data_IF_625867627199
#
_entry.id   IF_625867627199
#
_cell.length_a   1.000
_cell.length_b   1.000
_cell.length_c   1.000
_cell.angle_alpha   90.00
_cell.angle_beta   90.00
_cell.angle_gamma   90.00
#
_symmetry.space_group_name_H-M   'P 1'
#
loop_
_entity.id
_entity.type
_entity.pdbx_description
1 polymer ?
#
# COMPACT_ATOMS: atom_id res chain seq x y z
N UNK A 1 18.06 -26.98 -51.61
CA UNK A 1 18.32 -25.61 -51.36
C UNK A 1 17.39 -25.37 -53.34
N UNK A 2 16.09 -24.73 -52.60
CA UNK A 2 15.05 -25.12 -53.35
C UNK A 2 14.79 -23.72 -54.09
N UNK A 3 14.18 -23.38 -55.20
CA UNK A 3 14.54 -20.94 -55.39
C UNK A 3 13.46 -20.41 -54.88
N UNK A 4 13.26 -18.94 -55.00
CA UNK A 4 12.58 -18.34 -54.51
C UNK A 4 12.19 -18.16 -56.14
N UNK A 5 10.54 -17.70 -56.11
CA UNK A 5 9.79 -17.54 -56.98
C UNK A 5 8.44 -16.18 -55.97
N UNK A 6 9.05 -14.89 -57.09
CA UNK A 6 8.22 -13.97 -56.78
C UNK A 6 7.03 -13.84 -57.75
N UNK A 7 5.45 -13.64 -56.41
CA UNK A 7 4.43 -13.36 -57.02
C UNK A 7 4.20 -11.95 -57.18
N UNK A 8 2.82 -11.45 -58.15
CA UNK A 8 3.20 -9.94 -58.87
C UNK A 8 2.63 -8.77 -58.09
N UNK A 9 3.32 -7.63 -58.96
CA UNK A 9 2.59 -6.10 -58.54
C UNK A 9 1.15 -6.21 -58.83
N UNK A 10 0.26 -5.47 -57.56
CA UNK A 10 -0.67 -5.45 -57.15
C UNK A 10 -0.81 -3.61 -57.98
N UNK A 11 -1.60 -3.17 -59.02
CA UNK A 11 -2.04 -2.20 -59.46
C UNK A 11 -2.39 -1.17 -58.42
N UNK A 12 -1.93 0.33 -58.53
CA UNK A 12 -2.59 0.86 -57.98
C UNK A 12 -4.04 1.86 -57.93
N UNK A 13 -4.53 2.35 -57.22
CA UNK A 13 -5.88 2.29 -57.35
C UNK A 13 -5.75 3.77 -57.84
N UNK A 14 -6.83 4.75 -58.66
CA UNK A 14 -7.04 5.96 -59.61
C UNK A 14 -7.15 6.77 -58.47
N UNK A 15 -7.06 8.35 -58.73
CA UNK A 15 -8.11 9.27 -58.20
C UNK A 15 -9.44 9.09 -58.53
N UNK A 16 -9.98 9.31 -57.04
CA UNK A 16 -11.70 9.45 -57.44
C UNK A 16 -12.02 10.34 -56.13
N UNK A 17 -12.25 11.61 -56.89
CA UNK A 17 -12.83 13.11 -56.05
C UNK A 17 -14.32 12.02 -55.02
N UNK A 18 -13.74 12.82 -53.94
CA UNK A 18 -14.78 12.88 -52.82
C UNK A 18 -16.16 13.73 -53.29
N UNK A 19 -17.21 13.40 -53.09
CA UNK A 19 -18.56 14.66 -52.95
C UNK A 19 -18.57 14.61 -51.25
N UNK A 20 -18.46 15.41 -51.06
CA UNK A 20 -18.50 16.66 -49.83
C UNK A 20 -19.70 16.26 -49.06
N UNK A 21 -19.83 15.45 -48.10
CA UNK A 21 -21.34 15.31 -47.27
C UNK A 21 -21.51 16.49 -46.32
N UNK A 22 -22.78 17.22 -46.97
CA UNK A 22 -23.19 18.77 -46.20
C UNK A 22 -23.27 18.41 -44.17
N UNK A 23 -23.02 18.77 -43.60
CA UNK A 23 -23.25 19.07 -42.26
C UNK A 23 -24.98 18.65 -41.78
N UNK A 24 -25.51 17.91 -41.13
CA UNK A 24 -26.47 17.62 -40.63
C UNK A 24 -26.22 18.42 -39.12
N UNK A 25 -27.04 19.02 -38.63
CA UNK A 25 -26.43 19.95 -37.32
C UNK A 25 -27.37 18.71 -36.83
N UNK A 26 -26.69 18.78 -35.53
CA UNK A 26 -26.79 17.36 -34.24
C UNK A 26 -27.96 18.70 -33.24
N UNK A 27 -28.79 17.72 -32.73
CA UNK A 27 -30.07 17.80 -32.26
C UNK A 27 -29.42 17.58 -31.02
N UNK A 28 -29.61 18.86 -30.32
CA UNK A 28 -29.17 19.25 -28.87
C UNK A 28 -30.10 18.34 -27.65
N UNK A 29 -30.44 17.52 -28.30
CA UNK A 29 -31.38 16.70 -27.13
C UNK A 29 -31.46 15.24 -27.10
N UNK A 30 -29.73 14.66 -26.65
CA UNK A 30 -30.17 13.47 -26.29
C UNK A 30 -29.44 13.34 -25.02
N UNK A 31 -29.90 13.91 -24.07
CA UNK A 31 -29.79 13.48 -22.47
C UNK A 31 -30.01 11.85 -22.75
N UNK A 32 -29.30 11.02 -22.79
CA UNK A 32 -29.91 9.73 -22.53
C UNK A 32 -28.80 9.37 -21.05
N UNK A 33 -29.12 9.95 -20.16
CA UNK A 33 -28.07 9.42 -19.02
C UNK A 33 -27.78 8.19 -18.80
N UNK A 34 -26.39 7.71 -19.51
CA UNK A 34 -25.65 6.89 -19.26
C UNK A 34 -25.35 6.91 -17.76
N UNK A 35 -26.33 7.16 -16.64
CA UNK A 35 -25.25 6.94 -14.76
C UNK A 35 -25.16 5.58 -15.08
N UNK A 36 -23.98 5.18 -15.78
CA UNK A 36 -23.47 4.00 -15.02
C UNK A 36 -23.14 3.57 -13.37
N UNK A 37 -23.95 3.19 -12.46
CA UNK A 37 -23.95 3.53 -11.54
C UNK A 37 -22.48 2.92 -10.98
N UNK A 38 -21.80 3.55 -9.90
CA UNK A 38 -20.49 3.72 -9.51
C UNK A 38 -20.78 2.23 -8.90
N UNK A 39 -21.37 2.01 -7.75
CA UNK A 39 -21.66 0.27 -7.65
C UNK A 39 -21.26 -0.67 -8.18
N UNK A 40 -21.54 -0.79 -9.57
CA UNK A 40 -20.95 -1.96 -10.38
C UNK A 40 -19.24 -2.00 -10.80
N UNK A 41 -18.80 -0.45 -11.06
CA UNK A 41 -17.48 -0.07 -11.29
C UNK A 41 -16.80 -0.68 -9.74
N UNK A 42 -17.55 -0.12 -8.62
CA UNK A 42 -16.15 -1.05 -7.09
C UNK A 42 -16.90 -2.08 -7.12
N UNK A 43 -17.46 -2.59 -7.41
CA UNK A 43 -17.98 -4.44 -6.31
C UNK A 43 -16.48 -5.15 -7.60
N UNK A 44 -17.07 -4.71 -9.36
CA UNK A 44 -15.77 -5.14 -10.33
C UNK A 44 -13.96 -5.35 -9.73
N UNK A 45 -13.93 -3.87 -9.26
CA UNK A 45 -12.86 -3.38 -8.56
C UNK A 45 -12.58 -4.35 -7.39
N UNK A 46 -13.32 -4.78 -6.82
CA UNK A 46 -13.02 -5.04 -5.32
C UNK A 46 -12.91 -6.75 -5.51
N UNK A 47 -13.47 -7.50 -7.11
CA UNK A 47 -13.31 -8.78 -6.98
C UNK A 47 -12.01 -8.89 -7.69
N UNK A 48 -11.90 -7.62 -8.25
CA UNK A 48 -10.11 -7.85 -9.05
C UNK A 48 -9.20 -7.99 -8.26
N UNK A 49 -9.40 -7.29 -7.34
CA UNK A 49 -8.62 -6.87 -5.31
C UNK A 49 -8.29 -8.32 -5.21
N UNK A 50 -9.37 -9.23 -4.66
CA UNK A 50 -9.54 -10.64 -4.19
C UNK A 50 -8.88 -11.32 -5.12
N UNK A 51 -8.76 -11.34 -6.52
CA UNK A 51 -8.28 -12.56 -7.02
C UNK A 51 -6.73 -11.84 -7.32
N UNK A 52 -6.15 -10.84 -7.19
CA UNK A 52 -4.81 -10.47 -7.07
C UNK A 52 -4.20 -11.01 -5.67
N UNK A 53 -4.82 -11.43 -4.78
CA UNK A 53 -4.23 -11.10 -3.60
C UNK A 53 -4.08 -12.57 -3.32
N UNK A 54 -5.06 -13.29 -3.93
CA UNK A 54 -5.45 -14.40 -3.76
C UNK A 54 -4.63 -15.12 -4.88
N UNK A 55 -4.75 -15.56 -6.01
CA UNK A 55 -4.21 -16.34 -7.10
C UNK A 55 -2.91 -15.50 -6.94
N UNK A 56 -2.35 -14.64 -7.22
CA UNK A 56 -0.90 -13.84 -7.96
C UNK A 56 -0.10 -13.82 -6.52
N UNK A 57 -1.02 -13.14 -5.64
CA UNK A 57 0.23 -13.22 -4.25
C UNK A 57 -0.10 -14.02 -3.24
N UNK A 58 -1.07 -15.43 -3.15
CA UNK A 58 -1.10 -16.58 -2.12
C UNK A 58 -1.42 -15.88 -0.86
N UNK A 59 -2.45 -14.45 -1.06
CA UNK A 59 -2.38 -14.21 0.38
C UNK A 59 -3.96 -14.07 1.04
N UNK A 60 -4.32 -14.98 1.65
CA UNK A 60 -5.81 -14.62 2.39
C UNK A 60 -6.45 -13.25 2.34
N UNK A 61 -7.57 -13.18 1.93
CA UNK A 61 -8.37 -11.99 1.97
C UNK A 61 -9.68 -12.77 2.84
N UNK A 62 -10.44 -11.34 3.71
CA UNK A 62 -11.49 -11.61 4.56
C UNK A 62 -11.96 -10.85 3.18
N UNK A 63 -14.08 -11.15 3.26
CA UNK A 63 -14.75 -10.40 2.53
C UNK A 63 -15.24 -9.19 2.78
N UNK A 64 -14.56 -8.36 3.49
CA UNK A 64 -15.11 -7.13 4.32
C UNK A 64 -14.80 -6.35 2.91
N UNK A 65 -15.54 -5.07 3.10
CA UNK A 65 -15.68 -3.63 2.40
C UNK A 65 -15.08 -2.90 3.26
N UNK A 66 -14.03 -2.04 2.77
CA UNK A 66 -12.84 -2.64 2.21
C UNK A 66 -12.46 -3.84 2.57
N UNK A 67 -11.64 -4.22 1.58
CA UNK A 67 -11.03 -5.62 1.65
C UNK A 67 -9.83 -5.65 2.22
N UNK A 68 -10.42 -7.09 3.14
CA UNK A 68 -9.25 -6.53 4.49
C UNK A 68 -7.73 -7.97 3.76
N UNK A 69 -6.49 -7.94 4.26
CA UNK A 69 -5.83 -9.05 4.42
C UNK A 69 -5.47 -9.80 5.66
N UNK A 70 -5.27 -11.09 5.43
CA UNK A 70 -5.42 -12.05 7.09
C UNK A 70 -3.39 -11.80 7.54
N UNK A 71 -3.04 -11.34 8.23
CA UNK A 71 -2.00 -11.33 8.79
C UNK A 71 -1.74 -12.42 9.47
N UNK A 72 -0.21 -13.03 9.76
CA UNK A 72 0.30 -14.18 10.63
C UNK A 72 0.23 -15.64 10.08
N UNK A 73 -0.42 -15.65 8.27
CA UNK A 73 -0.18 -17.13 7.89
C UNK A 73 0.67 -16.81 6.88
N UNK A 74 1.29 -15.74 5.94
CA UNK A 74 2.53 -15.59 5.13
C UNK A 74 3.18 -14.48 5.57
N UNK A 75 2.82 -13.49 6.07
CA UNK A 75 3.15 -12.33 6.50
C UNK A 75 2.51 -11.37 7.86
N UNK A 76 3.46 -11.12 8.61
CA UNK A 76 3.02 -10.11 9.64
C UNK A 76 2.91 -8.13 9.21
N UNK A 77 2.54 -7.40 10.35
CA UNK A 77 2.59 -6.45 9.53
C UNK A 77 3.51 -5.60 10.66
N UNK A 78 4.45 -4.33 10.70
CA UNK A 78 4.85 -3.43 11.51
C UNK A 78 4.37 -2.35 10.99
N UNK A 79 3.18 -1.92 11.97
CA UNK A 79 2.49 -0.96 11.80
C UNK A 79 2.94 0.50 12.56
N UNK A 80 3.53 1.91 11.72
CA UNK A 80 4.10 2.57 12.61
C UNK A 80 3.44 4.08 11.60
N UNK A 81 4.13 5.21 12.73
CA UNK A 81 3.22 6.70 11.92
C UNK A 81 4.22 6.94 10.82
N UNK A 82 3.77 7.12 9.66
CA UNK A 82 4.04 7.49 8.18
C UNK A 82 5.06 8.34 7.92
N UNK A 83 5.47 9.52 9.13
CA UNK A 83 6.55 10.21 9.56
C UNK A 83 7.41 9.22 10.02
N UNK A 84 7.54 8.12 10.78
CA UNK A 84 8.59 7.36 11.14
C UNK A 84 8.81 6.94 10.33
N UNK A 85 8.38 5.71 9.26
CA UNK A 85 7.95 4.65 8.70
C UNK A 85 9.19 5.55 7.50
N UNK A 86 8.58 6.58 7.03
CA UNK A 86 9.73 7.34 5.82
C UNK A 86 10.87 7.47 5.84
N UNK A 87 11.16 8.06 7.12
CA UNK A 87 12.44 8.19 8.05
C UNK A 87 13.31 6.71 8.40
N UNK A 88 12.00 5.51 8.50
CA UNK A 88 13.08 4.27 8.35
C UNK A 88 13.04 3.60 6.46
N UNK A 89 12.25 4.21 5.62
CA UNK A 89 12.93 3.83 4.77
C UNK A 89 13.93 4.58 3.45
N UNK A 90 14.17 5.58 3.78
CA UNK A 90 15.42 6.37 3.75
C UNK A 90 16.25 6.10 4.35
N UNK A 91 16.62 5.48 5.36
CA UNK A 91 18.12 4.70 5.98
C UNK A 91 18.09 2.84 5.91
N UNK A 92 17.36 2.63 5.11
CA UNK A 92 16.87 1.34 4.85
C UNK A 92 16.38 1.02 3.47
N UNK A 93 17.66 0.24 3.21
CA UNK A 93 18.01 0.44 1.27
C UNK A 93 16.87 -0.77 0.71
N UNK A 94 16.93 -1.63 1.68
CA UNK A 94 16.01 -3.23 1.26
C UNK A 94 14.85 -3.51 2.12
N UNK A 95 13.96 -2.73 2.48
CA UNK A 95 12.78 -3.11 3.03
C UNK A 95 11.62 -4.25 1.86
N UNK A 96 10.60 -5.02 2.71
CA UNK A 96 9.80 -5.95 1.97
C UNK A 96 8.55 -4.94 1.71
N UNK A 97 7.46 -5.65 1.36
CA UNK A 97 6.61 -4.71 0.71
C UNK A 97 5.54 -3.72 1.62
N UNK A 98 5.63 -2.46 1.28
CA UNK A 98 5.49 -1.77 2.12
C UNK A 98 3.82 -0.69 1.54
N UNK A 99 3.29 -0.86 2.65
CA UNK A 99 1.85 0.27 2.40
C UNK A 99 1.48 1.43 3.18
N UNK A 100 0.54 2.04 2.47
CA UNK A 100 0.26 3.46 3.65
C UNK A 100 -1.36 3.29 3.61
N UNK A 101 -1.60 3.45 4.75
CA UNK A 101 -3.37 4.13 5.23
C UNK A 101 -3.38 4.76 6.64
N UNK A 102 -4.57 5.61 6.40
CA UNK A 102 -4.52 6.17 7.41
C UNK A 102 -3.62 7.05 8.74
N UNK A 103 -2.52 7.41 7.57
CA UNK A 103 -1.21 8.13 8.28
C UNK A 103 -0.75 7.38 9.00
N UNK A 104 -0.59 5.88 8.52
CA UNK A 104 -0.10 5.06 9.34
C UNK A 104 1.10 4.19 8.01
N UNK A 105 2.14 3.84 8.71
CA UNK A 105 3.01 2.69 7.53
C UNK A 105 2.40 1.39 8.11
N UNK A 106 2.50 0.78 6.98
CA UNK A 106 2.48 -0.93 7.00
C UNK A 106 3.60 -1.23 6.59
N UNK A 107 4.51 -1.97 7.17
CA UNK A 107 5.46 -2.35 6.40
C UNK A 107 5.60 -4.18 6.68
N UNK A 108 5.60 -4.91 5.72
CA UNK A 108 5.00 -6.19 5.28
C UNK A 108 6.30 -6.97 6.16
N UNK A 109 6.40 -8.18 6.85
CA UNK A 109 7.44 -8.95 7.43
C UNK A 109 7.12 -10.37 7.69
N UNK A 110 7.76 -11.33 8.14
CA UNK A 110 8.16 -12.40 8.24
C UNK A 110 6.93 -13.06 9.07
N UNK A 111 5.92 -13.82 9.11
CA UNK A 111 5.18 -14.26 9.87
C UNK A 111 5.63 -14.53 11.17
N UNK A 112 5.14 -14.54 12.32
CA UNK A 112 5.54 -14.74 13.71
C UNK A 112 6.16 -13.41 14.28
N UNK A 113 7.04 -12.59 13.21
CA UNK A 113 7.69 -11.22 13.55
C UNK A 113 6.65 -10.27 14.90
N UNK A 114 5.10 -10.55 14.82
CA UNK A 114 4.42 -9.77 15.30
C UNK A 114 3.98 -10.06 17.11
N UNK A 115 4.52 -11.75 16.90
CA UNK A 115 4.36 -12.09 18.53
C UNK A 115 5.95 -11.68 19.19
N UNK A 116 7.05 -11.87 18.33
CA UNK A 116 8.45 -11.62 18.80
C UNK A 116 8.37 -9.86 19.36
N UNK A 117 7.77 -9.16 18.43
CA UNK A 117 8.03 -7.58 18.56
C UNK A 117 7.85 -6.79 20.01
N UNK A 118 6.86 -7.34 20.98
CA UNK A 118 6.94 -7.03 22.49
C UNK A 118 8.16 -7.44 23.54
N UNK A 119 8.74 -8.58 23.28
CA UNK A 119 9.84 -8.87 23.81
C UNK A 119 11.06 -8.15 22.94
N UNK A 120 11.02 -8.10 21.54
CA UNK A 120 12.20 -7.04 21.29
C UNK A 120 12.17 -5.66 21.69
N UNK A 121 10.99 -5.14 21.74
CA UNK A 121 11.18 -3.94 22.78
C UNK A 121 11.69 -3.83 23.83
N UNK A 122 11.47 -4.96 24.89
CA UNK A 122 11.64 -4.96 26.20
C UNK A 122 12.54 -5.27 25.97
N UNK A 123 13.70 -5.99 25.18
CA UNK A 123 15.10 -6.72 25.41
C UNK A 123 15.79 -4.83 24.72
N UNK A 124 16.00 -4.42 23.73
CA UNK A 124 15.67 -3.22 23.46
C UNK A 124 15.74 -1.97 24.28
N UNK A 125 14.99 -1.77 25.20
CA UNK A 125 14.56 -0.90 26.29
C UNK A 125 13.83 0.31 26.23
N UNK A 126 13.00 -0.29 25.14
CA UNK A 126 12.09 0.45 24.50
C UNK A 126 10.53 0.26 25.22
N UNK A 127 10.21 -1.35 25.87
CA UNK A 127 9.30 -1.70 26.59
C UNK A 127 8.33 -0.82 27.75
N UNK A 128 7.21 -0.25 27.69
CA UNK A 128 6.04 0.80 28.19
C UNK A 128 6.62 1.96 27.39
N UNK A 129 7.18 2.33 26.16
CA UNK A 129 7.22 4.04 25.96
C UNK A 129 5.75 3.65 24.77
N UNK A 130 5.34 4.82 24.83
CA UNK A 130 4.28 4.96 23.69
C UNK A 130 4.91 5.56 22.59
N UNK A 131 5.41 4.79 22.01
CA UNK A 131 5.69 4.56 20.47
C UNK A 131 4.85 5.04 19.01
N UNK A 132 3.61 4.67 19.27
CA UNK A 132 2.92 3.88 18.40
C UNK A 132 3.14 2.85 17.09
N UNK A 133 4.23 2.03 17.58
CA UNK A 133 4.89 0.77 16.45
C UNK A 133 3.86 -0.33 17.21
N UNK A 134 3.18 -0.97 16.30
CA UNK A 134 2.31 -1.84 16.75
C UNK A 134 2.63 -3.34 16.06
N UNK A 135 2.36 -4.31 16.25
CA UNK A 135 2.42 -5.45 15.63
C UNK A 135 1.01 -6.32 15.08
N UNK A 136 0.66 -6.66 14.00
CA UNK A 136 -0.63 -7.31 13.71
C UNK A 136 -0.09 -8.51 12.85
N UNK A 137 0.01 -9.24 13.74
CA UNK A 137 0.08 -11.11 13.53
C UNK A 137 -1.15 -12.25 13.40
N UNK A 138 -0.83 -13.00 14.10
CA UNK A 138 -1.96 -14.47 13.67
C UNK A 138 -3.27 -13.56 14.46
N UNK A 139 -4.21 -13.75 13.53
CA UNK A 139 -5.27 -13.45 13.95
C UNK A 139 -6.07 -11.96 13.56
N UNK A 140 -4.75 -11.29 12.92
CA UNK A 140 -5.27 -9.45 13.02
C UNK A 140 -5.68 -9.70 10.90
N UNK A 141 -5.53 -8.31 10.49
CA UNK A 141 -5.86 -7.80 9.12
C UNK A 141 -5.62 -6.38 9.17
N UNK A 142 -5.24 -6.26 7.93
CA UNK A 142 -5.08 -4.90 7.23
C UNK A 142 -5.83 -4.83 6.39
N UNK A 143 -6.02 -3.37 6.01
CA UNK A 143 -6.94 -2.76 4.68
C UNK A 143 -5.69 -3.33 3.67
N UNK A 144 -6.51 -4.02 2.51
CA UNK A 144 -6.02 -4.31 1.46
C UNK A 144 -5.59 -2.80 0.76
N UNK A 145 -4.59 -2.73 0.26
CA UNK A 145 -3.57 -2.22 -0.63
C UNK A 145 -4.43 -2.18 -1.85
N UNK A 146 -4.95 -0.70 -2.59
CA UNK A 146 -5.20 -0.84 -3.79
C UNK A 146 -4.11 -1.70 -4.93
N UNK A 147 -4.41 -2.48 -5.88
CA UNK A 147 -3.55 -3.40 -6.38
C UNK A 147 -2.43 -2.01 -7.36
N UNK A 148 -3.71 -0.94 -8.01
CA UNK A 148 -3.14 -0.11 -9.14
C UNK A 148 -1.61 0.22 -8.56
N UNK A 149 -0.86 0.13 -9.50
CA UNK A 149 0.61 1.21 -8.81
C UNK A 149 0.53 2.58 -9.47
N UNK A 150 -0.75 2.90 -10.31
CA UNK A 150 -0.87 4.42 -11.19
C UNK A 150 -0.93 5.17 -10.13
N UNK A 151 -2.06 5.31 -9.49
CA UNK A 151 -2.48 6.72 -8.88
C UNK A 151 -2.61 6.32 -7.14
N UNK A 152 -1.99 7.62 -6.36
CA UNK A 152 -2.35 7.67 -5.32
C UNK A 152 -4.04 7.64 -4.57
N UNK A 153 -4.80 7.49 -3.72
CA UNK A 153 -6.32 6.66 -3.86
C UNK A 153 -6.92 8.08 -4.16
N UNK A 154 -8.43 7.76 -4.59
CA UNK A 154 -8.90 9.05 -5.02
C UNK A 154 -9.72 9.31 -3.41
N UNK A 155 -9.61 8.57 -2.41
CA UNK A 155 -10.34 8.64 -1.23
C UNK A 155 -9.17 8.89 0.05
N UNK A 156 -9.31 9.86 0.54
CA UNK A 156 -8.41 10.55 1.93
C UNK A 156 -7.86 9.06 2.86
N UNK A 157 -7.17 8.54 2.89
CA UNK A 157 -7.50 7.78 4.34
C UNK A 157 -6.76 6.17 3.48
N UNK A 158 -7.32 6.04 1.75
CA UNK A 158 -7.39 4.50 1.47
C UNK A 158 -5.96 4.34 1.53
N UNK A 159 -6.08 2.79 1.47
CA UNK A 159 -4.75 1.92 1.88
C UNK A 159 -3.89 1.87 -0.07
N UNK A 160 -3.30 2.35 -0.10
CA UNK A 160 -1.77 2.27 -1.31
C UNK A 160 0.07 1.62 -0.84
N UNK A 161 0.01 0.86 -2.02
CA UNK A 161 1.29 0.37 -2.08
C UNK A 161 2.50 1.90 -2.35
N UNK A 162 3.21 1.94 -0.91
CA UNK A 162 4.31 2.87 -1.04
C UNK A 162 5.41 1.57 -2.56
N UNK A 163 5.97 0.63 -1.86
CA UNK A 163 6.59 -0.54 -2.03
C UNK A 163 5.65 -1.79 -2.43
N UNK A 164 4.99 -2.18 -3.55
CA UNK A 164 4.40 -3.30 -3.91
C UNK A 164 5.03 -4.21 -3.57
N UNK A 165 4.46 -5.48 -3.30
CA UNK A 165 5.05 -6.74 -3.51
C UNK A 165 5.37 -7.71 -4.82
N UNK A 166 6.68 -7.85 -4.85
CA UNK A 166 7.29 -8.55 -5.85
C UNK A 166 6.38 -9.63 -6.17
N UNK A 167 5.58 -10.24 -7.41
CA UNK A 167 4.83 -11.23 -7.50
C UNK A 167 6.14 -12.44 -7.26
N UNK A 168 5.94 -13.85 -7.06
CA UNK A 168 6.36 -14.86 -6.66
C UNK A 168 7.27 -15.16 -7.89
N UNK A 169 8.37 -15.33 -8.08
CA UNK A 169 9.33 -15.75 -9.30
C UNK A 169 8.86 -17.07 -9.04
N UNK A 170 8.44 -18.15 -8.46
CA UNK A 170 8.51 -19.43 -8.24
C UNK A 170 7.56 -19.67 -7.18
N UNK A 171 7.52 -21.44 -7.35
CA UNK A 171 6.70 -21.92 -5.94
C UNK A 171 7.03 -21.88 -4.64
N UNK A 172 8.24 -21.58 -4.61
CA UNK A 172 8.54 -21.33 -3.04
C UNK A 172 9.30 -20.10 -3.09
N UNK A 173 8.57 -18.57 -3.57
CA UNK A 173 9.00 -17.30 -3.21
C UNK A 173 8.27 -16.22 -2.33
N UNK A 174 7.31 -16.92 -1.95
CA UNK A 174 5.54 -16.31 -1.42
C UNK A 174 5.76 -15.58 -0.17
N UNK A 175 6.93 -15.04 0.12
CA UNK A 175 7.85 -14.97 1.81
C UNK A 175 7.78 -13.60 1.03
N UNK A 176 7.47 -12.52 1.99
CA UNK A 176 8.07 -11.17 1.77
C UNK A 176 9.73 -10.80 2.37
N UNK A 177 10.70 -10.41 1.73
CA UNK A 177 11.67 -10.80 2.20
C UNK A 177 12.59 -10.34 2.74
N UNK A 178 11.81 -10.07 4.46
CA UNK A 178 12.48 -10.46 5.57
C UNK A 178 12.09 -11.50 5.66
N UNK A 179 12.84 -12.46 5.13
CA UNK A 179 12.94 -13.89 5.54
C UNK A 179 14.18 -14.20 7.36
N UNK A 180 12.94 -15.14 7.91
CA UNK A 180 13.44 -15.08 9.45
C UNK A 180 15.05 -15.99 9.20
N UNK A 181 15.55 -15.65 11.05
CA UNK A 181 16.99 -16.89 10.87
C UNK A 181 17.01 -18.07 10.46
N UNK A 182 18.22 -18.14 8.89
CA UNK A 182 18.81 -19.11 8.69
C UNK A 182 18.84 -19.11 7.09
N UNK A 183 18.31 -18.16 6.20
CA UNK A 183 18.75 -18.29 5.00
C UNK A 183 19.51 -17.86 4.18
N UNK A 184 21.16 -18.84 4.10
CA UNK A 184 22.41 -18.11 3.60
C UNK A 184 22.34 -17.43 2.34
N UNK A 185 22.38 -15.70 3.20
CA UNK A 185 22.28 -14.49 2.39
C UNK A 185 22.48 -13.14 2.68
N UNK A 186 23.43 -12.57 3.66
CA UNK A 186 23.53 -11.83 4.26
C UNK A 186 23.57 -10.40 3.96
N UNK A 187 22.18 -10.10 3.24
CA UNK A 187 22.09 -8.56 2.69
C UNK A 187 20.50 -8.70 2.99
N UNK A 188 19.57 -9.17 4.02
CA UNK A 188 18.37 -8.87 4.61
C UNK A 188 18.19 -8.22 5.80
N UNK A 189 17.74 -7.01 5.98
CA UNK A 189 18.02 -7.02 7.14
C UNK A 189 17.53 -7.51 8.63
N UNK A 190 17.77 -7.72 9.77
CA UNK A 190 17.79 -8.70 10.87
C UNK A 190 16.55 -7.98 11.67
N UNK A 191 15.44 -8.95 11.76
CA UNK A 191 14.30 -7.81 12.70
C UNK A 191 14.88 -6.95 13.75
N UNK A 192 15.41 -7.19 14.66
CA UNK A 192 16.17 -6.27 15.47
C UNK A 192 16.51 -5.22 15.45
N UNK A 193 17.04 -5.12 13.74
CA UNK A 193 17.82 -3.62 13.46
C UNK A 193 17.14 -2.69 12.82
N UNK A 194 15.72 -3.35 12.03
CA UNK A 194 14.76 -3.05 11.73
C UNK A 194 13.57 -2.07 12.98
N UNK A 195 13.03 -3.39 13.94
CA UNK A 195 12.41 -2.74 15.33
C UNK A 195 13.48 -1.34 16.20
N UNK A 196 14.40 -1.59 16.33
CA UNK A 196 15.30 -0.81 16.71
C UNK A 196 15.31 0.86 16.20
N UNK A 197 15.69 0.97 14.79
CA UNK A 197 15.38 1.71 14.11
C UNK A 197 13.89 2.38 13.86
N UNK A 198 12.50 1.71 14.00
CA UNK A 198 11.70 1.92 14.04
C UNK A 198 11.70 2.84 15.07
N UNK A 199 11.30 2.19 16.53
CA UNK A 199 11.70 2.91 17.74
C UNK A 199 12.19 3.36 17.90
N UNK A 200 13.65 3.91 17.54
CA UNK A 200 14.23 5.39 17.35
C UNK A 200 13.73 6.33 16.36
N UNK A 201 12.67 6.15 15.16
CA UNK A 201 12.31 7.03 14.63
C UNK A 201 10.89 7.36 14.99
N UNK A 202 10.32 6.78 15.59
CA UNK A 202 8.61 6.65 16.53
C UNK A 202 8.79 7.51 17.28
N UNK A 203 10.35 7.77 18.17
CA UNK A 203 10.23 8.34 19.55
C UNK A 203 10.99 10.05 19.23
N UNK A 204 11.16 9.65 18.19
CA UNK A 204 11.88 11.07 17.70
C UNK A 204 10.73 11.95 16.81
N UNK A 205 9.78 11.24 16.20
CA UNK A 205 8.01 11.76 15.40
C UNK A 205 7.37 12.43 16.87
N UNK A 206 7.43 11.20 17.64
CA UNK A 206 6.51 11.58 19.21
C UNK A 206 7.27 12.95 19.69
N UNK A 207 8.72 13.29 19.93
CA UNK A 207 8.96 14.51 20.49
C UNK A 207 9.35 15.25 19.65
N UNK A 208 8.96 15.82 18.46
CA UNK A 208 8.85 16.54 17.76
C UNK A 208 7.43 16.90 17.44
N UNK A 209 6.18 16.27 17.95
CA UNK A 209 5.05 16.52 18.02
C UNK A 209 4.60 16.78 19.27
N UNK A 210 5.36 17.08 20.60
CA UNK A 210 5.01 17.35 21.80
C UNK A 210 6.11 18.95 21.72
N UNK A 211 7.24 19.20 21.16
CA UNK A 211 7.39 20.17 20.70
C UNK A 211 6.96 21.33 20.14
N UNK A 212 6.10 20.56 18.61
CA UNK A 212 5.23 21.69 18.17
C UNK A 212 3.96 22.01 18.61
N UNK A 213 3.30 21.06 19.80
CA UNK A 213 2.39 21.65 20.84
C UNK A 213 2.58 22.15 22.24
N UNK A 214 3.17 23.35 22.19
CA UNK A 214 3.35 23.64 23.41
C UNK A 214 2.24 23.50 24.42
N UNK A 215 2.23 22.96 25.92
CA UNK A 215 1.21 22.80 26.59
C UNK A 215 0.21 24.52 25.79
N UNK A 216 -1.06 24.13 25.45
CA UNK A 216 -1.78 25.30 25.90
C UNK A 216 -2.59 25.04 27.75
N UNK A 217 -1.67 26.00 28.36
CA UNK A 217 -1.62 26.35 29.58
C UNK A 217 -2.78 26.50 30.30
N UNK A 218 -3.76 26.06 30.77
CA UNK A 218 -4.74 26.66 31.84
C UNK A 218 -4.66 28.31 31.30
N UNK A 219 -5.94 28.91 31.00
CA UNK A 219 -6.12 30.02 31.65
C UNK A 219 -6.28 29.93 33.03
N UNK A 220 -5.72 29.94 34.42
CA UNK A 220 -5.99 30.67 35.74
C UNK A 220 -6.60 31.46 35.63
N UNK A 221 -8.24 31.41 35.82
CA UNK A 221 -9.20 32.26 36.54
C UNK A 221 -8.27 33.11 37.34
N UNK A 222 -9.48 34.71 36.82
CA UNK A 222 -9.54 35.78 37.79
C UNK A 222 -11.32 36.47 37.40
N UNK A 223 -11.96 35.91 38.17
CA UNK A 223 -12.69 36.78 37.89
C UNK A 223 -13.14 37.85 39.09
N UNK A 224 -11.94 39.15 38.88
CA UNK A 224 -12.14 40.00 40.15
C UNK A 224 -13.99 40.49 39.82
N UNK A 225 -14.27 40.87 41.14
CA UNK A 225 -15.50 41.08 41.73
C UNK A 225 -15.40 42.51 41.95
N UNK A 226 -16.08 43.67 41.08
CA UNK A 226 -15.94 44.55 41.63
C UNK A 226 -17.54 44.96 42.13
N UNK A 227 -17.31 45.40 43.41
CA UNK A 227 -18.73 45.66 44.44
C UNK A 227 -19.29 46.96 43.87
#
# INVERSE_FOLDING_TARGET
MSPIVPPPRVPQPADTSAPVPSGRRPDPDARTGRNASPATGSAGAAAAAERFYEDVLGWRTDRGRPLGLLTGLRFDVLELPAAAGRAVLRRYGRTGPVAVAEGRMRLLVAAGSAEELPALLEWLEWGGIGLDLVGVGAGGRITAPAPDRVSPPCSPGAAFWLRPPEPPRGPDQFLPALAGFGSRGGDTPDLVRLVDMAATECHRVRLRRSRIRPSAGRPSGQALACS
#
